data_IF_643320342043
#
_entry.id   IF_643320342043
#
_cell.length_a   1.000
_cell.length_b   1.000
_cell.length_c   1.000
_cell.angle_alpha   90.00
_cell.angle_beta   90.00
_cell.angle_gamma   90.00
#
_symmetry.space_group_name_H-M   'P 1'
#
loop_
_entity.id
_entity.type
_entity.pdbx_description
1 polymer ?
#
# COMPACT_ATOMS: atom_id res chain seq x y z
N UNK A 1 -3.37 -11.79 18.87
CA UNK A 1 -2.94 -11.74 17.25
C UNK A 1 -1.82 -11.73 17.49
N UNK A 2 -0.83 -11.14 17.91
CA UNK A 2 0.69 -10.53 18.15
C UNK A 2 1.21 -11.74 18.73
N UNK A 3 0.93 -12.44 19.52
CA UNK A 3 1.51 -13.59 19.83
C UNK A 3 1.65 -15.03 18.84
N UNK A 4 0.74 -15.11 18.04
CA UNK A 4 0.85 -15.89 16.84
C UNK A 4 1.68 -15.80 16.04
N UNK A 5 2.04 -14.00 15.66
CA UNK A 5 2.76 -13.52 14.59
C UNK A 5 3.64 -13.88 14.97
N UNK A 6 4.60 -13.94 16.35
CA UNK A 6 5.56 -13.97 16.79
C UNK A 6 6.56 -15.34 16.66
N UNK A 7 5.56 -16.22 17.17
CA UNK A 7 5.60 -17.73 16.97
C UNK A 7 5.84 -18.65 15.99
N UNK A 8 5.82 -17.64 14.64
CA UNK A 8 5.28 -18.43 13.47
C UNK A 8 6.30 -17.49 12.74
N UNK A 9 7.31 -16.55 13.29
CA UNK A 9 7.79 -15.42 12.77
C UNK A 9 9.26 -16.11 12.14
N UNK A 10 10.09 -17.12 12.49
CA UNK A 10 10.95 -17.87 12.43
C UNK A 10 10.83 -18.65 10.52
N UNK A 11 9.35 -19.29 10.99
CA UNK A 11 8.72 -19.95 9.82
C UNK A 11 8.47 -19.13 8.96
N UNK A 12 8.24 -18.18 8.65
CA UNK A 12 7.85 -17.05 7.67
C UNK A 12 9.07 -16.73 7.10
N UNK A 13 10.05 -15.97 8.18
CA UNK A 13 11.26 -16.10 7.49
C UNK A 13 12.56 -16.73 6.62
N UNK A 14 11.97 -18.36 7.30
CA UNK A 14 12.61 -19.52 6.16
C UNK A 14 11.96 -19.95 4.85
N UNK A 15 10.80 -19.83 5.01
CA UNK A 15 10.08 -20.06 3.78
C UNK A 15 10.37 -18.86 3.07
N UNK A 16 9.98 -17.17 3.47
CA UNK A 16 10.33 -16.36 2.69
C UNK A 16 11.98 -16.47 1.91
N UNK A 17 13.09 -17.07 3.03
CA UNK A 17 14.72 -17.39 2.18
C UNK A 17 14.75 -18.52 1.60
N UNK A 18 13.84 -19.07 1.41
CA UNK A 18 13.55 -20.33 0.22
C UNK A 18 12.63 -20.11 -0.65
N UNK A 19 11.60 -19.19 -0.80
CA UNK A 19 11.94 -18.29 -2.16
C UNK A 19 12.61 -17.61 -2.56
N UNK A 20 13.34 -16.77 -1.97
CA UNK A 20 14.22 -15.89 -2.42
C UNK A 20 15.04 -16.59 -3.27
N UNK A 21 15.91 -17.47 -3.43
CA UNK A 21 16.60 -17.77 -3.58
C UNK A 21 16.73 -18.52 -4.88
N UNK A 22 17.23 -17.74 -5.69
CA UNK A 22 17.72 -17.54 -6.78
C UNK A 22 16.87 -16.16 -7.89
N UNK A 23 16.52 -16.02 -7.27
CA UNK A 23 15.57 -14.44 -8.06
C UNK A 23 16.36 -13.24 -8.11
N UNK A 24 16.74 -12.66 -8.73
CA UNK A 24 18.11 -12.01 -9.72
C UNK A 24 17.04 -10.36 -9.61
N UNK A 25 15.65 -10.41 -9.34
CA UNK A 25 15.17 -8.55 -9.27
C UNK A 25 14.55 -9.02 -8.01
N UNK A 26 14.77 -7.85 -7.52
CA UNK A 26 14.66 -7.79 -5.62
C UNK A 26 13.79 -6.54 -5.46
N UNK A 27 12.42 -6.61 -6.67
CA UNK A 27 11.37 -5.82 -6.05
C UNK A 27 10.13 -6.85 -5.10
N UNK A 28 9.70 -6.73 -4.11
CA UNK A 28 9.52 -7.44 -2.77
C UNK A 28 8.35 -7.20 -2.20
N UNK A 29 7.52 -5.57 -2.22
CA UNK A 29 6.97 -5.43 -2.00
C UNK A 29 6.16 -4.65 -2.68
N UNK A 30 4.40 -4.37 -3.12
CA UNK A 30 3.40 -3.59 -3.60
C UNK A 30 2.35 -3.68 -2.60
N UNK A 31 2.65 -2.49 -1.55
CA UNK A 31 1.58 -2.70 -1.00
C UNK A 31 0.21 -1.64 -1.12
N UNK A 32 -0.62 -1.37 -1.67
CA UNK A 32 -1.48 0.25 -1.74
C UNK A 32 -2.10 0.95 -0.94
N UNK A 33 -1.91 1.37 0.21
CA UNK A 33 -2.23 2.44 1.10
C UNK A 33 -3.28 2.43 0.64
N UNK A 34 -4.57 3.11 1.26
CA UNK A 34 -5.52 4.27 0.73
C UNK A 34 -4.90 5.30 1.52
N UNK A 35 -4.73 6.78 0.81
CA UNK A 35 -4.63 8.06 1.76
C UNK A 35 -5.88 8.90 1.20
N UNK A 36 -6.58 8.92 2.28
CA UNK A 36 -7.86 9.90 2.65
C UNK A 36 -6.94 11.60 2.29
N UNK A 37 -7.14 12.27 1.47
CA UNK A 37 -7.22 13.13 1.00
C UNK A 37 -7.90 14.84 1.87
N UNK A 38 -9.09 14.32 1.68
CA UNK A 38 -10.00 15.08 2.77
C UNK A 38 -11.34 14.13 3.33
N UNK A 39 -11.67 15.04 4.34
CA UNK A 39 -13.35 14.32 4.40
C UNK A 39 -14.01 14.51 3.41
N UNK A 40 -15.43 13.56 3.32
CA UNK A 40 -16.15 13.62 2.16
C UNK A 40 -17.19 15.24 2.11
N UNK A 41 -17.24 15.48 3.13
CA UNK A 41 -18.15 16.99 3.43
C UNK A 41 -17.08 18.03 2.49
N UNK A 42 -15.96 17.83 2.27
CA UNK A 42 -15.14 18.94 1.94
C UNK A 42 -14.57 18.85 0.25
N UNK A 43 -15.39 17.74 -0.19
CA UNK A 43 -14.96 17.49 -1.68
C UNK A 43 -15.31 18.31 -2.61
N UNK A 44 -16.03 18.58 -2.54
CA UNK A 44 -16.71 20.40 -3.68
C UNK A 44 -15.43 21.39 -3.65
N UNK A 45 -15.11 21.47 -2.54
CA UNK A 45 -13.88 22.51 -2.34
C UNK A 45 -12.62 22.15 -2.09
N UNK A 46 -12.43 21.15 -2.35
CA UNK A 46 -10.89 20.78 -2.30
C UNK A 46 -10.51 20.55 -4.15
N UNK A 47 -9.14 21.56 -4.15
CA UNK A 47 -8.78 21.85 -5.22
C UNK A 47 -7.29 21.44 -5.56
N UNK A 48 -6.41 20.75 -4.55
CA UNK A 48 -5.28 20.83 -4.90
C UNK A 48 -4.58 19.33 -5.47
N UNK A 49 -5.41 18.27 -5.16
CA UNK A 49 -5.41 16.70 -5.84
C UNK A 49 -6.41 16.20 -6.78
N UNK A 50 -7.22 17.39 -6.99
CA UNK A 50 -8.52 16.97 -8.12
C UNK A 50 -8.01 16.26 -9.05
N UNK A 51 -6.71 16.33 -9.81
CA UNK A 51 -6.70 14.98 -11.12
C UNK A 51 -5.79 13.90 -10.42
N UNK A 52 -5.84 13.66 -9.11
CA UNK A 52 -4.95 12.41 -8.60
C UNK A 52 -6.04 11.82 -7.82
N UNK A 53 -7.08 12.55 -7.05
CA UNK A 53 -7.78 12.02 -5.89
C UNK A 53 -9.42 11.38 -6.50
N UNK A 54 -9.96 10.84 -5.91
CA UNK A 54 -11.44 10.57 -6.26
C UNK A 54 -11.71 9.33 -5.17
N UNK A 55 -13.19 9.81 -5.30
CA UNK A 55 -13.94 8.99 -4.15
C UNK A 55 -13.64 7.35 -4.70
N UNK A 56 -13.68 6.16 -3.38
CA UNK A 56 -13.66 5.26 -2.97
C UNK A 56 -13.99 4.53 -1.83
N UNK A 57 -14.10 3.20 -2.30
CA UNK A 57 -14.41 2.73 -0.90
C UNK A 57 -13.37 1.72 -0.64
N UNK A 58 -13.06 1.82 0.99
CA UNK A 58 -11.81 0.56 1.42
C UNK A 58 -13.04 -0.14 2.58
N UNK A 59 -12.52 -1.06 3.29
CA UNK A 59 -13.11 -2.02 4.37
C UNK A 59 -13.85 -0.84 5.67
N UNK A 60 -13.30 0.04 5.82
CA UNK A 60 -14.01 1.04 6.48
C UNK A 60 -14.67 2.51 5.87
N UNK A 61 -14.97 2.01 4.72
CA UNK A 61 -16.05 3.03 4.68
C UNK A 61 -15.96 3.96 2.90
N UNK A 62 -16.34 4.47 2.72
CA UNK A 62 -15.91 5.47 1.71
C UNK A 62 -15.61 6.28 1.87
N UNK A 63 -14.52 6.89 1.11
CA UNK A 63 -12.99 8.14 1.05
C UNK A 63 -13.04 8.98 -0.15
N UNK A 64 -12.18 10.07 -0.44
CA UNK A 64 -11.81 10.83 -1.13
C UNK A 64 -10.18 10.93 -1.02
N UNK A 65 -9.64 10.05 -2.04
CA UNK A 65 -7.99 10.58 -1.94
C UNK A 65 -7.50 9.65 -3.06
N UNK A 66 -6.36 9.04 -2.68
CA UNK A 66 -5.79 8.10 -3.46
C UNK A 66 -5.22 6.71 -2.93
N UNK A 67 -4.20 6.24 -4.11
CA UNK A 67 -3.74 4.74 -3.57
C UNK A 67 -2.27 5.33 -3.22
N UNK A 68 -1.48 4.66 -2.49
CA UNK A 68 0.10 5.31 -2.69
C UNK A 68 0.66 3.73 -2.89
N UNK A 69 1.21 3.21 -3.50
CA UNK A 69 1.93 2.52 -4.22
C UNK A 69 3.07 2.36 -3.75
N UNK A 70 4.02 1.26 -3.19
CA UNK A 70 5.18 1.82 -2.87
C UNK A 70 6.21 0.50 -3.32
N UNK A 71 7.08 0.44 -3.74
CA UNK A 71 7.88 -0.52 -4.34
C UNK A 71 9.07 -0.39 -3.27
N UNK A 72 9.41 -1.70 -2.67
CA UNK A 72 10.42 -2.14 -1.56
C UNK A 72 11.16 -2.81 -2.37
N UNK A 73 12.94 -2.41 -2.09
CA UNK A 73 13.60 -3.64 -2.15
C UNK A 73 14.16 -4.93 -1.12
N UNK A 74 14.51 -5.78 -1.59
CA UNK A 74 15.08 -6.53 -0.64
C UNK A 74 15.60 -6.25 0.95
N UNK A 75 16.12 -5.02 0.94
CA UNK A 75 17.03 -4.51 2.01
C UNK A 75 15.79 -3.52 2.43
N UNK A 76 15.10 -3.75 2.33
CA UNK A 76 13.72 -2.88 3.05
C UNK A 76 13.97 -1.08 2.48
N UNK A 77 14.38 -1.02 1.81
CA UNK A 77 14.60 0.74 1.25
C UNK A 77 13.39 0.71 -0.04
N UNK A 78 12.87 2.24 0.10
CA UNK A 78 11.87 2.41 -1.29
C UNK A 78 12.70 2.34 -2.22
N UNK A 79 12.23 1.65 -3.04
CA UNK A 79 12.75 1.68 -4.71
C UNK A 79 12.20 2.48 -5.49
N UNK A 80 10.66 2.65 -5.55
CA UNK A 80 9.78 3.61 -6.43
C UNK A 80 8.32 3.72 -5.06
N UNK A 81 8.06 4.95 -5.92
CA UNK A 81 6.54 5.55 -5.04
C UNK A 81 5.78 5.81 -6.32
N UNK A 82 4.18 5.42 -6.13
CA UNK A 82 3.58 5.76 -7.15
C UNK A 82 2.07 6.19 -6.66
N UNK A 83 1.36 7.41 -6.74
CA UNK A 83 -0.06 7.63 -6.43
C UNK A 83 -0.77 6.79 -7.69
N UNK A 84 -2.02 6.24 -7.66
CA UNK A 84 -2.46 6.22 -8.54
C UNK A 84 -4.26 7.13 -8.05
N UNK A 85 -5.17 7.30 -8.76
CA UNK A 85 -6.39 7.16 -8.44
C UNK A 85 -6.90 6.23 -7.82
N UNK A 86 -8.19 6.24 -6.94
CA UNK A 86 -8.86 5.07 -6.72
C UNK A 86 -9.79 4.63 -7.97
N UNK A 87 -8.79 3.39 -8.50
CA UNK A 87 -9.72 3.15 -9.36
C UNK A 87 -10.17 2.18 -8.45
N UNK A 88 -12.09 2.14 -8.45
CA UNK A 88 -13.29 1.46 -7.83
C UNK A 88 -14.18 2.20 -7.94
N UNK A 89 -15.19 2.21 -8.60
CA UNK A 89 -16.50 2.52 -8.77
C UNK A 89 -16.72 3.78 -9.64
#
# INVERSE_FOLDING_TARGET
>A
MIHLIKRHELALHALHVALMKGQSTQYLWIDSTTLPVCKNQRIQRHKSLVQIASRGRSSMGWFYGCKLHIAMNQFSEIACSALSNVMWV
#
